data_IF_138502897958
#
_entry.id   IF_138502897958
#
_cell.length_a   1.000
_cell.length_b   1.000
_cell.length_c   1.000
_cell.angle_alpha   90.00
_cell.angle_beta   90.00
_cell.angle_gamma   90.00
#
_symmetry.space_group_name_H-M   'P 1'
#
loop_
_entity.id
_entity.type
_entity.pdbx_description
1 polymer ?
#
# COMPACT_ATOMS: atom_id res chain seq x y z
N UNK A 1 -12.24 -6.75 -5.35
CA UNK A 1 -11.05 -7.35 -4.11
C UNK A 1 -10.12 -7.92 -4.96
N UNK A 2 -10.37 -9.00 -5.24
CA UNK A 2 -9.29 -9.70 -5.75
C UNK A 2 -8.94 -9.68 -6.99
N UNK A 3 -9.72 -8.65 -7.78
CA UNK A 3 -9.08 -7.99 -9.01
C UNK A 3 -7.84 -7.21 -8.81
N UNK A 4 -7.90 -6.32 -7.71
CA UNK A 4 -6.79 -5.84 -7.76
C UNK A 4 -5.48 -6.22 -6.37
N UNK A 5 -5.88 -7.00 -5.79
CA UNK A 5 -4.99 -8.31 -5.25
C UNK A 5 -3.98 -8.61 -6.37
N UNK A 6 -4.89 -9.33 -7.35
CA UNK A 6 -4.45 -9.75 -8.29
C UNK A 6 -3.27 -9.00 -9.12
N UNK A 7 -3.77 -8.54 -8.95
CA UNK A 7 -2.93 -7.64 -10.67
C UNK A 7 -1.96 -6.36 -9.18
N UNK A 8 -1.91 -6.25 -8.03
CA UNK A 8 -0.61 -5.77 -7.46
C UNK A 8 0.05 -7.10 -6.89
N UNK A 9 -0.55 -8.12 -6.50
CA UNK A 9 0.78 -9.56 -6.89
C UNK A 9 1.42 -10.18 -7.63
N UNK A 10 0.97 -9.59 -9.40
CA UNK A 10 0.89 -10.12 -10.54
C UNK A 10 2.40 -9.10 -11.05
N UNK A 11 1.69 -7.85 -10.46
CA UNK A 11 2.75 -6.60 -10.72
C UNK A 11 4.67 -6.62 -9.69
N UNK A 12 4.32 -7.47 -8.83
CA UNK A 12 5.44 -7.37 -7.74
C UNK A 12 5.91 -8.79 -8.41
N UNK A 13 5.21 -10.27 -8.85
CA UNK A 13 5.96 -11.26 -9.53
C UNK A 13 6.69 -10.79 -10.45
N UNK A 14 5.88 -9.71 -11.83
CA UNK A 14 7.09 -9.72 -13.02
C UNK A 14 7.53 -9.19 -12.98
N UNK A 15 8.16 -8.17 -11.28
CA UNK A 15 8.80 -7.31 -11.10
C UNK A 15 9.04 -5.99 -11.96
N UNK A 16 7.74 -5.55 -12.05
CA UNK A 16 7.45 -4.44 -13.06
C UNK A 16 8.44 -3.07 -12.05
N UNK A 17 8.37 -1.98 -12.93
CA UNK A 17 8.71 -0.87 -12.17
C UNK A 17 7.73 -0.32 -11.08
N UNK A 18 8.86 -0.17 -9.96
CA UNK A 18 8.27 0.38 -8.90
C UNK A 18 6.80 1.44 -9.09
N UNK A 19 6.49 2.18 -9.92
CA UNK A 19 5.66 3.29 -10.83
C UNK A 19 4.76 2.68 -10.88
N UNK A 20 4.81 1.87 -11.93
CA UNK A 20 3.59 1.44 -12.27
C UNK A 20 2.81 -0.53 -11.42
N UNK A 21 3.78 -0.35 -10.49
CA UNK A 21 3.03 -0.87 -8.95
C UNK A 21 2.22 -0.14 -8.65
N UNK A 22 2.51 1.01 -8.44
CA UNK A 22 2.25 2.46 -7.37
C UNK A 22 0.69 2.42 -7.77
N UNK A 23 0.80 2.79 -9.17
CA UNK A 23 0.06 3.16 -9.90
C UNK A 23 -1.06 2.45 -9.94
N UNK A 24 -0.57 0.79 -10.03
CA UNK A 24 -2.11 -0.80 -9.77
C UNK A 24 -3.03 -0.19 -8.31
N UNK A 25 -1.47 -0.26 -6.94
CA UNK A 25 -2.01 0.15 -5.59
C UNK A 25 -2.79 1.07 -5.63
N UNK A 26 -2.64 2.79 -6.42
CA UNK A 26 -3.60 3.75 -5.53
C UNK A 26 -4.75 3.87 -6.23
N UNK A 27 -4.89 2.88 -8.16
CA UNK A 27 -6.13 2.49 -8.51
C UNK A 27 -7.26 1.78 -7.23
N UNK A 28 -6.34 0.99 -6.54
CA UNK A 28 -6.81 0.46 -5.84
C UNK A 28 -7.10 0.78 -4.42
N UNK A 29 -6.75 1.72 -3.81
CA UNK A 29 -7.30 2.32 -2.65
C UNK A 29 -8.39 2.71 -2.47
N UNK A 30 -9.31 3.60 -3.69
CA UNK A 30 -10.71 3.88 -3.68
C UNK A 30 -11.47 2.76 -3.68
N UNK A 31 -11.16 0.94 -3.82
CA UNK A 31 -11.84 0.56 -3.37
C UNK A 31 -11.65 -0.19 -2.06
N UNK A 32 -10.59 -0.24 -1.79
CA UNK A 32 -10.40 -0.97 -0.16
C UNK A 32 -10.82 0.26 0.52
N UNK A 33 -10.81 1.69 0.66
CA UNK A 33 -11.31 2.37 1.09
C UNK A 33 -13.01 2.30 1.87
N UNK A 34 -13.54 2.75 0.30
CA UNK A 34 -14.88 2.28 0.09
C UNK A 34 -15.69 0.91 1.37
N UNK A 35 -14.58 0.10 0.68
CA UNK A 35 -14.73 -1.69 1.50
C UNK A 35 -14.46 -1.63 2.91
N UNK A 36 -13.74 -0.27 3.79
CA UNK A 36 -13.41 -0.32 5.24
C UNK A 36 -12.33 -1.64 5.59
N UNK A 37 -11.24 -1.76 4.07
CA UNK A 37 -10.53 -3.08 4.31
C UNK A 37 -8.79 -1.97 4.35
N UNK A 38 -8.90 -1.51 5.42
CA UNK A 38 -7.50 -0.47 5.71
C UNK A 38 -6.48 -1.17 6.24
N UNK A 39 -6.57 -2.51 6.17
CA UNK A 39 -5.43 -3.58 6.81
C UNK A 39 -4.65 -3.89 4.78
N UNK A 40 -5.48 -3.73 4.03
CA UNK A 40 -4.88 -3.76 2.89
C UNK A 40 -4.20 -2.38 2.23
N UNK A 41 -5.00 -1.52 2.99
CA UNK A 41 -3.92 -0.22 2.49
C UNK A 41 -2.75 0.17 2.86
N UNK A 42 -2.30 -0.60 4.56
CA UNK A 42 -1.19 -0.69 5.19
C UNK A 42 -0.35 -1.38 4.68
N UNK A 43 -0.61 -2.40 4.33
CA UNK A 43 0.05 -3.50 3.55
C UNK A 43 0.59 -3.75 2.21
N UNK A 44 -0.13 -2.70 1.39
CA UNK A 44 0.60 -2.21 0.25
C UNK A 44 1.49 -0.43 0.29
N UNK A 45 0.68 0.14 1.31
CA UNK A 45 1.66 1.27 1.78
C UNK A 45 3.06 0.90 2.27
N UNK A 46 3.24 0.01 2.84
CA UNK A 46 4.57 -0.71 3.40
C UNK A 46 5.21 -1.27 2.83
N UNK A 47 4.57 -2.03 1.97
CA UNK A 47 5.37 -2.81 -0.05
C UNK A 47 5.98 -2.12 -0.27
N UNK A 48 4.53 -0.49 -0.79
CA UNK A 48 5.59 0.45 -1.75
C UNK A 48 6.85 0.85 -1.12
N UNK A 49 6.90 1.61 0.44
CA UNK A 49 8.00 1.78 0.87
C UNK A 49 9.69 1.08 0.86
N UNK A 50 8.77 -0.05 1.06
CA UNK A 50 10.15 -0.77 0.85
C UNK A 50 10.85 -1.58 -0.98
N UNK A 51 9.72 -1.28 -1.73
CA UNK A 51 10.27 -1.47 -2.89
C UNK A 51 10.68 0.48 -3.49
N UNK A 52 10.39 1.10 -3.13
CA UNK A 52 11.07 2.62 -3.37
C UNK A 52 12.22 2.96 -2.90
N UNK A 53 12.63 2.32 -1.83
CA UNK A 53 13.93 2.60 -0.66
C UNK A 53 15.10 1.82 -1.43
N UNK A 54 14.27 0.42 -1.95
CA UNK A 54 15.16 -0.67 -2.88
C UNK A 54 15.74 0.17 -3.99
N UNK A 55 15.45 0.82 -4.41
CA UNK A 55 15.38 1.47 -5.77
C UNK A 55 16.20 2.52 -5.40
N UNK A 56 16.14 2.87 -4.52
CA UNK A 56 17.34 4.36 -4.17
C UNK A 56 15.81 5.75 -4.53
N UNK A 57 14.80 5.73 -4.45
CA UNK A 57 14.14 6.78 -4.50
C UNK A 57 13.29 7.29 -3.00
N UNK A 58 14.27 7.71 -2.16
CA UNK A 58 14.29 8.10 -0.63
C UNK A 58 12.76 8.91 -0.53
N UNK A 59 12.61 9.85 -1.24
CA UNK A 59 11.44 10.77 -1.26
C UNK A 59 10.41 10.32 -1.26
N UNK A 60 9.85 8.95 -1.93
CA UNK A 60 8.71 8.04 -2.31
C UNK A 60 9.04 7.27 -1.21
N UNK A 61 9.76 6.42 -0.81
CA UNK A 61 9.83 5.65 0.57
C UNK A 61 9.70 6.02 1.49
N UNK A 62 10.05 7.28 2.39
CA UNK A 62 9.83 8.15 3.27
C UNK A 62 8.28 8.51 3.36
N UNK A 63 8.01 8.74 1.95
CA UNK A 63 6.07 9.45 1.91
C UNK A 63 5.31 7.96 2.31
N UNK A 64 5.98 7.24 2.07
CA UNK A 64 4.88 5.72 1.97
C UNK A 64 5.32 4.93 3.19
N UNK A 65 6.39 5.25 4.11
CA UNK A 65 6.67 5.14 5.63
C UNK A 65 5.65 5.75 6.50
N UNK A 66 5.66 6.57 6.32
CA UNK A 66 4.41 7.78 7.05
C UNK A 66 3.41 7.61 6.64
N UNK A 67 2.75 7.13 5.52
CA UNK A 67 1.36 6.87 4.93
C UNK A 67 0.59 5.54 5.61
N UNK A 68 2.03 4.74 5.83
CA UNK A 68 1.73 3.34 6.20
C UNK A 68 1.88 3.55 7.56
N UNK A 69 2.41 4.19 8.88
CA UNK A 69 2.09 4.38 10.14
C UNK A 69 0.92 5.27 10.52
N UNK A 70 0.65 6.06 9.87
CA UNK A 70 -0.61 7.36 9.76
C UNK A 70 -2.01 6.06 9.98
N UNK A 71 -1.97 5.04 8.84
CA UNK A 71 -2.61 4.17 8.94
C UNK A 71 -2.80 3.27 10.05
N UNK A 72 -1.41 2.56 10.41
CA UNK A 72 -1.42 1.52 11.59
C UNK A 72 -2.09 2.17 13.10
N UNK A 73 -1.67 3.37 12.83
CA UNK A 73 -2.20 4.02 14.18
C UNK A 73 -4.35 4.32 14.04
N UNK A 74 -4.87 4.33 13.02
CA UNK A 74 -5.93 4.79 12.64
C UNK A 74 -6.65 3.26 12.86
N UNK A 75 -5.89 2.06 12.31
CA UNK A 75 -6.50 0.43 12.39
C UNK A 75 -6.16 0.66 14.12
N UNK A 76 -5.46 0.08 14.72
CA UNK A 76 -4.96 0.56 16.51
C UNK A 76 -5.89 1.46 17.04
N UNK A 77 -5.91 2.78 16.68
CA UNK A 77 -7.45 3.23 17.56
C UNK A 77 -8.97 2.95 17.32
N UNK A 78 -8.78 2.15 16.21
CA UNK A 78 -10.33 1.80 15.78
C UNK A 78 -10.03 0.32 16.43
N UNK A 79 -9.59 -0.44 16.70
CA UNK A 79 -9.94 -2.07 17.42
C UNK A 79 -9.29 -1.44 18.75
N UNK A 80 -8.98 -0.50 19.24
CA UNK A 80 -8.78 0.31 21.07
C UNK A 80 -10.51 0.57 21.47
N UNK A 81 -11.00 0.51 20.82
CA UNK A 81 -12.75 1.11 20.99
C UNK A 81 -13.55 0.69 20.93
N UNK A 82 -13.19 -1.04 20.31
CA UNK A 82 -13.87 -2.29 19.99
C UNK A 82 -14.15 -3.75 21.52
#
# INVERSE_FOLDING_TARGET
EYRYHFLILKGFCQHLEVEKIEKIILEGFSYFERKNLSEYIHEYTESLALEFHKVGNIEKAEKYFFMSYEIKKRIFEKEALK
#
